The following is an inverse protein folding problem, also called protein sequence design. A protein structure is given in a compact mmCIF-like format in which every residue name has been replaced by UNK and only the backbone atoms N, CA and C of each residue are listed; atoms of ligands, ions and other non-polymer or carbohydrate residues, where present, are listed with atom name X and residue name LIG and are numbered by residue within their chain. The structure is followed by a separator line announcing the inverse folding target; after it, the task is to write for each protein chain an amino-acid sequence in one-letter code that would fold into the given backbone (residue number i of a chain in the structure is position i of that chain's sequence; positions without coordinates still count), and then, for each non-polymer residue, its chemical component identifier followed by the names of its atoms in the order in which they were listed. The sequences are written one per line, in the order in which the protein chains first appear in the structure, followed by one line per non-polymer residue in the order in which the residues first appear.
data_IF_487176970684
#
_entry.id   IF_487176970684
#
_cell.length_a   1.000
_cell.length_b   1.000
_cell.length_c   1.000
_cell.angle_alpha   90.00
_cell.angle_beta   90.00
_cell.angle_gamma   90.00
#
_symmetry.space_group_name_H-M   'P 1'
#
loop_
_entity.id
_entity.type
_entity.pdbx_description
1 polymer ?
#
# COMPACT_ATOMS: atom_id res chain seq x y z
N UNK A 1 -15.58 -8.59 -19.49
CA UNK A 1 -15.40 -7.28 -18.93
C UNK A 1 -14.13 -6.65 -19.63
N UNK A 2 -13.83 -6.01 -20.27
CA UNK A 2 -12.54 -5.01 -21.04
C UNK A 2 -11.69 -4.12 -19.50
N UNK A 3 -11.06 -4.38 -18.91
CA UNK A 3 -10.34 -3.44 -17.60
C UNK A 3 -9.83 -2.08 -18.58
N UNK A 4 -10.63 -0.71 -17.82
CA UNK A 4 -10.10 0.30 -18.42
C UNK A 4 -9.29 0.94 -17.60
N UNK A 5 -8.09 2.11 -17.63
CA UNK A 5 -7.10 2.94 -17.00
C UNK A 5 -8.50 3.24 -15.91
N UNK A 6 -9.19 3.72 -16.22
CA UNK A 6 -9.98 4.38 -14.99
C UNK A 6 -10.67 3.46 -13.63
N UNK A 7 -10.58 2.57 -14.06
CA UNK A 7 -10.58 1.48 -12.88
C UNK A 7 -9.73 1.06 -12.26
N UNK A 8 -8.43 1.30 -12.75
CA UNK A 8 -7.31 1.21 -11.87
C UNK A 8 -7.14 2.56 -11.42
N UNK A 9 -7.25 3.85 -11.91
CA UNK A 9 -7.48 4.95 -10.92
C UNK A 9 -8.53 5.37 -9.55
N UNK A 10 -9.71 4.57 -9.70
CA UNK A 10 -10.33 4.52 -8.79
C UNK A 10 -9.88 3.42 -7.57
N UNK A 11 -9.43 2.51 -8.15
CA UNK A 11 -8.57 1.79 -6.79
C UNK A 11 -8.15 1.96 -6.25
N UNK A 12 -6.53 3.22 -6.78
CA UNK A 12 -5.59 3.42 -6.66
C UNK A 12 -5.92 4.63 -5.46
N UNK A 13 -7.40 5.67 -5.24
CA UNK A 13 -7.57 6.06 -4.58
C UNK A 13 -8.17 5.78 -3.49
N UNK A 14 -9.14 4.73 -3.52
CA UNK A 14 -9.46 3.56 -2.23
C UNK A 14 -7.63 3.26 -2.09
N UNK A 15 -6.85 2.74 -1.86
CA UNK A 15 -5.57 2.45 -2.13
C UNK A 15 -5.11 3.22 -0.70
N UNK A 16 -5.47 4.55 -1.82
CA UNK A 16 -4.26 6.01 -0.62
C UNK A 16 -5.61 5.73 0.46
N UNK A 17 -6.57 5.74 0.95
CA UNK A 17 -7.61 6.28 1.88
C UNK A 17 -7.16 4.85 2.62
N UNK A 18 -7.19 3.67 2.46
CA UNK A 18 -6.70 2.35 3.33
C UNK A 18 -5.42 2.26 3.88
N UNK A 19 -4.15 3.45 2.91
CA UNK A 19 -3.12 3.02 3.40
C UNK A 19 -2.90 4.28 4.46
N UNK A 20 -3.54 5.48 4.45
CA UNK A 20 -3.73 6.31 5.57
C UNK A 20 -4.62 6.15 6.92
N UNK A 21 -5.19 5.23 6.88
CA UNK A 21 -6.20 4.28 7.72
C UNK A 21 -5.43 3.28 8.48
N UNK A 22 -4.56 2.82 7.72
CA UNK A 22 -4.09 1.53 8.64
C UNK A 22 -4.82 0.47 7.98
N UNK A 23 -5.71 0.62 7.32
CA UNK A 23 -6.21 -0.82 6.89
C UNK A 23 -5.81 -1.84 5.50
N UNK A 24 -4.42 -2.39 6.41
CA UNK A 24 -3.75 -3.38 5.40
C UNK A 24 -4.51 -4.43 4.67
N UNK A 25 -5.23 -4.86 5.21
CA UNK A 25 -6.55 -6.17 4.56
C UNK A 25 -6.74 -5.36 3.40
N UNK A 26 -7.85 -4.48 3.44
CA UNK A 26 -8.46 -3.71 2.78
C UNK A 26 -7.59 -3.02 1.18
N UNK A 27 -6.46 -2.47 1.90
CA UNK A 27 -5.47 -1.77 1.09
C UNK A 27 -4.65 -2.68 0.24
N UNK A 28 -4.51 -4.40 0.66
CA UNK A 28 -4.08 -5.19 -0.08
C UNK A 28 -5.11 -5.88 -1.02
N UNK A 29 -6.10 -6.24 -0.78
CA UNK A 29 -7.37 -6.11 -1.70
C UNK A 29 -7.43 -5.17 -2.95
N UNK A 30 -7.25 -4.13 -2.83
CA UNK A 30 -7.70 -2.95 -3.75
C UNK A 30 -5.81 -3.28 -4.66
N UNK A 31 -4.40 -3.67 -4.32
CA UNK A 31 -3.80 -3.88 -4.81
C UNK A 31 -3.86 -4.84 -6.19
N UNK A 32 -4.81 -6.18 -5.34
CA UNK A 32 -4.79 -6.95 -6.41
C UNK A 32 -5.74 -6.73 -7.35
N UNK A 33 -6.82 -6.22 -7.39
CA UNK A 33 -7.84 -5.73 -8.58
C UNK A 33 -6.47 -4.79 -9.01
N UNK A 34 -6.15 -3.95 -9.07
CA UNK A 34 -5.21 -3.22 -9.77
C UNK A 34 -4.50 -3.87 -10.55
N UNK A 35 -3.14 -5.06 -9.96
CA UNK A 35 -2.88 -6.26 -10.47
C UNK A 35 -3.23 -6.92 -11.61
N UNK A 36 -4.73 -7.34 -11.64
CA UNK A 36 -5.39 -7.97 -12.10
C UNK A 36 -5.59 -6.99 -13.39
N UNK A 37 -6.21 -5.72 -13.41
CA UNK A 37 -7.00 -4.38 -14.09
C UNK A 37 -4.91 -4.51 -15.18
N UNK A 38 -4.20 -4.48 -14.98
CA UNK A 38 -2.75 -3.93 -15.30
C UNK A 38 -2.63 -4.61 -16.10
N UNK A 39 -2.79 -6.54 -15.70
CA UNK A 39 -2.29 -8.04 -16.56
C UNK A 39 -3.64 -7.61 -17.73
N UNK A 40 -4.49 -7.65 -17.50
CA UNK A 40 -5.66 -7.78 -18.12
C UNK A 40 -5.54 -6.44 -19.26
N UNK A 41 -4.89 -5.16 -19.03
CA UNK A 41 -4.86 -4.46 -19.90
C UNK A 41 -3.50 -4.71 -20.95
N UNK A 42 -2.46 -5.31 -20.63
CA UNK A 42 -1.75 -5.54 -21.35
C UNK A 42 -1.44 -7.54 -22.26
N UNK A 43 -2.34 -8.14 -22.03
CA UNK A 43 -2.56 -9.04 -22.15
C UNK A 43 -3.47 -9.07 -23.53
N UNK A 44 -4.08 -7.93 -23.69
CA UNK A 44 -4.89 -7.64 -25.13
C UNK A 44 -3.01 -7.29 -26.30
N UNK A 45 -3.30 -7.60 -26.92
CA UNK A 45 -1.59 -8.06 -27.89
C UNK A 45 -1.74 -6.63 -29.17
N UNK A 46 -2.98 -5.90 -29.12
CA UNK A 46 -3.17 -4.45 -30.03
C UNK A 46 -3.02 -3.25 -28.82
N UNK A 47 -2.75 -2.98 -27.61
CA UNK A 47 -2.87 -2.11 -26.59
C UNK A 47 -2.18 -1.01 -27.41
N UNK A 48 -3.12 0.16 -27.93
CA UNK A 48 -2.77 1.05 -28.33
C UNK A 48 -3.15 1.60 -27.37
N UNK A 49 -2.25 2.58 -26.51
CA UNK A 49 -2.29 3.67 -25.54
C UNK A 49 -2.10 5.34 -25.98
N UNK A 50 -3.18 5.79 -25.51
CA UNK A 50 -2.91 7.32 -25.78
C UNK A 50 -1.87 7.96 -24.99
N UNK A 51 -1.67 9.43 -25.28
CA UNK A 51 -0.69 9.97 -24.33
C UNK A 51 -1.25 10.30 -23.03
N UNK A 52 -2.47 10.47 -22.99
CA UNK A 52 -3.45 10.40 -22.11
C UNK A 52 -3.20 9.74 -20.66
N UNK A 53 -3.35 8.35 -21.34
CA UNK A 53 -3.80 7.05 -20.81
C UNK A 53 -1.78 6.78 -20.21
N UNK A 54 -1.03 7.09 -20.93
CA UNK A 54 0.58 6.64 -20.43
C UNK A 54 0.53 8.17 -19.55
N UNK A 55 0.41 9.16 -19.45
CA UNK A 55 0.44 10.06 -17.77
C UNK A 55 -0.03 9.35 -17.13
N UNK A 56 -1.35 8.49 -17.34
CA UNK A 56 -2.02 8.44 -16.03
C UNK A 56 -1.55 6.91 -15.50
N UNK A 57 -0.90 6.56 -16.31
CA UNK A 57 -0.17 5.17 -15.69
C UNK A 57 1.13 5.51 -15.30
N UNK A 58 1.82 6.90 -15.52
CA UNK A 58 3.19 6.74 -15.18
C UNK A 58 2.55 7.85 -13.66
N UNK A 59 1.89 8.46 -13.57
CA UNK A 59 1.26 8.62 -12.29
C UNK A 59 0.83 7.89 -10.99
N UNK A 60 -0.07 6.59 -11.92
CA UNK A 60 -0.29 5.55 -10.64
C UNK A 60 1.02 4.56 -10.18
N UNK A 61 1.90 4.99 -11.22
CA UNK A 61 3.32 4.49 -10.76
C UNK A 61 4.27 5.04 -9.62
N UNK A 62 4.11 6.73 -9.97
CA UNK A 62 4.76 7.42 -8.79
C UNK A 62 3.99 7.30 -7.68
N UNK A 63 2.62 7.26 -7.54
CA UNK A 63 1.57 7.14 -6.49
C UNK A 63 1.80 5.79 -5.66
N UNK A 64 1.84 5.04 -6.58
CA UNK A 64 2.41 3.28 -5.62
C UNK A 64 3.56 3.73 -5.06
N UNK A 65 4.62 4.04 -6.00
CA UNK A 65 5.61 4.31 -4.68
C UNK A 65 5.54 5.01 -3.46
N UNK A 66 5.24 6.17 -3.65
CA UNK A 66 4.59 6.58 -2.34
C UNK A 66 3.83 6.34 -1.48
N UNK A 67 2.90 5.67 -1.65
CA UNK A 67 1.96 4.84 -0.71
C UNK A 67 3.39 3.40 0.06
N UNK A 68 3.94 2.83 -1.08
CA UNK A 68 4.83 1.78 -0.10
C UNK A 68 5.92 2.73 1.12
N UNK A 69 6.22 4.06 0.71
CA UNK A 69 7.44 4.73 1.25
C UNK A 69 6.40 5.10 2.48
N UNK A 70 4.84 5.35 2.68
CA UNK A 70 4.32 5.81 3.78
C UNK A 70 4.55 4.48 4.55
N UNK A 71 3.54 3.44 3.66
CA UNK A 71 3.75 2.22 4.62
C UNK A 71 4.71 1.52 5.14
N UNK A 72 6.19 1.69 4.68
CA UNK A 72 7.68 1.45 5.04
C UNK A 72 7.84 2.36 6.29
N UNK A 73 7.49 3.88 5.99
CA UNK A 73 7.50 4.85 7.71
C UNK A 73 6.58 4.25 8.80
N UNK A 74 5.30 3.55 8.38
CA UNK A 74 4.56 3.15 9.31
C UNK A 74 4.99 1.84 9.86
N UNK A 75 5.22 1.15 9.23
CA UNK A 75 6.09 -0.36 9.72
C UNK A 75 6.87 0.16 10.72
N UNK A 76 7.91 0.97 10.13
CA UNK A 76 9.26 1.68 11.01
C UNK A 76 8.63 2.11 12.60
N UNK A 77 7.75 2.65 12.50
CA UNK A 77 7.24 3.55 13.91
C UNK A 77 6.53 2.36 14.65
N UNK A 78 5.59 1.65 14.29
CA UNK A 78 5.35 0.20 14.98
C UNK A 78 6.33 -0.86 15.24
N UNK A 79 7.13 -0.72 15.02
CA UNK A 79 8.56 -1.95 14.97
C UNK A 79 9.38 -0.98 16.44
N UNK A 80 9.50 0.50 16.32
CA UNK A 80 10.03 1.20 17.49
C UNK A 80 9.18 1.23 18.80
N UNK A 81 7.58 1.65 18.35
CA UNK A 81 7.08 1.50 19.55
C UNK A 81 6.92 0.25 19.95
N UNK A 82 6.97 -1.04 19.36
CA UNK A 82 7.19 -2.59 20.24
C UNK A 82 8.17 -2.44 20.77
N UNK A 83 9.66 -2.37 20.64
CA UNK A 83 10.45 -2.40 21.07
C UNK A 83 10.40 -1.32 22.43
N UNK A 84 10.24 -0.05 22.45
CA UNK A 84 10.14 0.32 23.49
C UNK A 84 9.51 -0.51 24.91
N UNK A 85 8.04 -1.08 24.30
CA UNK A 85 6.94 -1.73 25.38
C UNK A 85 7.58 -3.28 25.70
N UNK A 86 8.33 -3.63 25.20
CA UNK A 86 9.32 -4.87 25.11
C UNK A 86 10.55 -4.63 26.62
N UNK A 87 11.03 -3.32 25.84
CA UNK A 87 11.77 -2.71 26.93
C UNK A 87 11.17 -2.35 28.55
N UNK A 88 10.48 -1.91 28.25
CA UNK A 88 9.69 -0.88 29.30
C UNK A 88 9.21 -2.62 30.20
N UNK A 89 8.52 -3.46 29.38
CA UNK A 89 8.12 -5.02 30.27
C UNK A 89 9.47 -5.72 31.30
N UNK A 90 10.13 -5.82 30.09
CA UNK A 90 11.65 -5.90 30.69
C UNK A 90 12.08 -5.14 32.33
N UNK A 91 12.21 -4.04 32.05
CA UNK A 91 12.33 -3.12 33.34
C UNK A 91 11.15 -3.33 34.46
N UNK A 92 9.65 -3.43 34.13
CA UNK A 92 8.92 -3.66 35.17
C UNK A 92 9.21 -4.75 35.78
N UNK A 93 9.27 -6.04 35.02
CA UNK A 93 10.05 -7.24 35.26
C UNK A 93 10.77 -7.30 36.37
N UNK A 94 12.18 -6.69 36.00
CA UNK A 94 12.92 -6.61 37.04
C UNK A 94 13.04 -5.94 38.48
N UNK A 95 11.94 -5.38 38.01
CA UNK A 95 11.65 -4.20 39.48
C UNK A 95 10.53 -5.27 40.45
N UNK A 96 10.03 -5.85 39.86
CA UNK A 96 9.01 -6.72 40.67
C UNK A 96 9.71 -8.02 40.94
N UNK A 97 10.76 -8.81 40.25
CA UNK A 97 11.53 -9.66 41.25
C UNK A 97 12.80 -9.26 42.25
N UNK A 98 12.88 -7.92 42.35
CA UNK A 98 13.49 -7.38 43.65
C UNK A 98 12.49 -7.33 44.89
N UNK A 99 11.47 -7.30 44.76
CA UNK A 99 10.37 -7.42 45.62
C UNK A 99 9.98 -8.54 46.54
#
# INVERSE_FOLDING_TARGET
MSANIDDIGSYLDQLEVYCHNGKLEDAQGEVQKIDECIKQLFDNQDVELSDTQVSMLAHFYDKIGELSDLLGSQKADVSQKLGKHLSNKKKINAYKGMQ
#
